data_IF_928977786502
#
_entry.id   IF_928977786502
#
_cell.length_a   1.000
_cell.length_b   1.000
_cell.length_c   1.000
_cell.angle_alpha   90.00
_cell.angle_beta   90.00
_cell.angle_gamma   90.00
#
_symmetry.space_group_name_H-M   'P 1'
#
loop_
_entity.id
_entity.type
_entity.pdbx_description
1 polymer ?
#
# COMPACT_ATOMS: atom_id res chain seq x y z
N UNK A 1 19.92 -17.80 13.81
CA UNK A 1 20.10 -17.98 12.85
C UNK A 1 19.90 -17.11 11.66
N UNK A 2 20.37 -16.08 10.86
CA UNK A 2 19.87 -15.46 9.88
C UNK A 2 19.42 -16.17 8.42
N UNK A 3 18.91 -16.52 7.76
CA UNK A 3 18.76 -17.18 6.53
C UNK A 3 18.75 -16.59 5.60
N UNK A 4 19.69 -16.10 4.58
CA UNK A 4 19.27 -15.46 3.39
C UNK A 4 18.92 -16.35 2.10
N UNK A 5 17.44 -15.80 1.47
CA UNK A 5 17.17 -16.65 0.40
C UNK A 5 17.59 -15.77 -1.05
N UNK A 6 18.30 -16.31 -1.78
CA UNK A 6 18.25 -15.35 -3.08
C UNK A 6 17.18 -15.69 -4.38
N UNK A 7 16.44 -14.98 -4.88
CA UNK A 7 15.48 -15.45 -5.70
C UNK A 7 16.43 -14.60 -6.59
N UNK A 8 16.17 -15.36 -8.10
CA UNK A 8 16.64 -14.87 -9.22
C UNK A 8 15.45 -14.92 -10.53
N UNK A 9 15.21 -14.09 -10.96
CA UNK A 9 14.42 -14.06 -12.09
C UNK A 9 14.84 -13.05 -13.56
N UNK A 10 14.59 -14.18 -14.65
CA UNK A 10 15.33 -14.05 -16.03
C UNK A 10 14.47 -13.90 -16.78
N UNK A 11 14.34 -12.77 -18.28
CA UNK A 11 13.83 -12.82 -19.28
C UNK A 11 14.29 -12.17 -20.03
N UNK A 12 13.33 -12.00 -21.00
CA UNK A 12 13.81 -11.31 -22.41
C UNK A 12 13.45 -10.63 -22.68
N UNK A 13 13.59 -9.09 -23.26
CA UNK A 13 13.03 -8.12 -23.72
C UNK A 13 12.79 -8.16 -25.26
N UNK A 14 11.81 -7.59 -25.60
CA UNK A 14 11.57 -7.27 -27.11
C UNK A 14 12.84 -6.93 -27.94
N UNK A 15 13.77 -6.30 -27.94
CA UNK A 15 15.02 -6.37 -28.25
C UNK A 15 16.27 -7.10 -28.38
N UNK A 16 15.98 -8.13 -27.79
CA UNK A 16 16.68 -9.67 -27.47
C UNK A 16 17.30 -9.46 -25.96
N UNK A 17 17.56 -8.29 -25.59
CA UNK A 17 18.13 -7.94 -24.29
C UNK A 17 17.82 -9.23 -23.26
N UNK A 18 18.85 -10.14 -22.89
CA UNK A 18 18.75 -10.44 -21.46
C UNK A 18 18.88 -9.83 -20.28
N UNK A 19 17.88 -10.14 -19.46
CA UNK A 19 17.78 -9.54 -18.22
C UNK A 19 17.60 -10.45 -17.34
N UNK A 20 18.20 -10.38 -16.22
CA UNK A 20 18.72 -10.62 -14.86
C UNK A 20 18.34 -9.93 -13.72
N UNK A 21 17.17 -10.22 -12.97
CA UNK A 21 16.82 -9.35 -11.49
C UNK A 21 17.21 -10.43 -10.38
N UNK A 22 18.02 -10.28 -10.15
CA UNK A 22 18.28 -11.25 -8.80
C UNK A 22 17.59 -9.82 -7.55
N UNK A 23 16.73 -11.01 -6.40
CA UNK A 23 16.27 -10.45 -5.39
C UNK A 23 16.66 -11.30 -3.86
N UNK A 24 17.66 -10.71 -2.72
CA UNK A 24 17.87 -11.48 -1.68
C UNK A 24 17.04 -11.21 -0.45
N UNK A 25 16.55 -11.84 -0.36
CA UNK A 25 15.62 -11.78 0.81
C UNK A 25 16.50 -12.15 2.06
N UNK A 26 16.40 -11.15 3.65
CA UNK A 26 17.51 -11.93 4.47
C UNK A 26 15.80 -12.25 5.22
N UNK A 27 15.90 -13.39 5.97
CA UNK A 27 15.07 -13.38 6.82
C UNK A 27 15.79 -13.84 8.21
N UNK A 28 15.88 -12.78 9.57
CA UNK A 28 15.87 -12.78 10.92
C UNK A 28 15.17 -13.43 11.48
N UNK A 29 15.42 -14.55 12.46
CA UNK A 29 14.27 -15.45 12.97
C UNK A 29 14.38 -14.54 14.54
N UNK A 30 13.40 -14.69 15.14
CA UNK A 30 13.50 -13.70 16.52
C UNK A 30 14.25 -15.13 17.38
N UNK A 31 14.94 -14.29 18.28
CA UNK A 31 15.51 -15.56 19.59
C UNK A 31 14.42 -15.89 20.45
N UNK A 32 14.95 -17.43 20.65
CA UNK A 32 13.38 -18.57 21.41
C UNK A 32 13.29 -18.15 22.95
N UNK A 33 12.75 -17.27 23.26
CA UNK A 33 12.76 -17.14 25.16
C UNK A 33 12.48 -19.18 25.47
N UNK A 34 13.48 -18.91 25.92
CA UNK A 34 13.58 -20.56 27.61
C UNK A 34 12.29 -20.53 28.11
N UNK A 35 11.59 -21.47 28.55
CA UNK A 35 10.32 -21.13 29.42
C UNK A 35 11.43 -22.39 29.89
N UNK A 36 11.93 -22.72 31.34
CA UNK A 36 12.25 -23.32 32.23
C UNK A 36 10.59 -24.06 33.04
N UNK A 37 10.26 -25.01 33.40
CA UNK A 37 10.24 -25.74 34.39
C UNK A 37 9.38 -26.93 34.24
N UNK A 38 10.32 -28.15 35.09
CA UNK A 38 10.56 -28.68 36.38
C UNK A 38 9.74 -29.49 36.77
N UNK A 39 9.56 -30.59 36.80
CA UNK A 39 8.79 -31.57 37.07
C UNK A 39 9.34 -32.93 38.52
N UNK A 40 8.37 -32.70 39.43
CA UNK A 40 8.06 -33.78 40.68
C UNK A 40 7.10 -33.07 41.19
N UNK A 41 5.80 -34.06 42.05
CA UNK A 41 5.71 -35.57 42.37
C UNK A 41 5.17 -35.44 43.58
N UNK A 42 4.23 -36.09 43.99
CA UNK A 42 4.02 -37.09 45.51
C UNK A 42 2.59 -36.85 45.65
N UNK A 43 2.10 -37.74 45.96
CA UNK A 43 0.71 -38.26 46.86
C UNK A 43 0.43 -37.34 48.01
N UNK A 44 -0.66 -37.49 48.63
CA UNK A 44 -1.62 -37.51 49.42
C UNK A 44 -2.91 -36.96 50.25
N UNK A 45 -4.03 -37.48 50.33
CA UNK A 45 -4.86 -37.99 51.00
C UNK A 45 -5.99 -36.65 52.12
N UNK A 46 -7.23 -37.28 51.76
CA UNK A 46 -8.82 -36.74 52.68
C UNK A 46 -8.79 -35.40 53.13
N UNK A 47 -10.16 -34.94 53.24
CA UNK A 47 -10.20 -34.09 54.35
C UNK A 47 -11.79 -33.00 53.99
N UNK A 48 -13.12 -33.30 53.46
CA UNK A 48 -14.18 -32.43 53.17
C UNK A 48 -14.50 -32.02 54.24
N UNK A 49 -14.95 -30.80 54.14
CA UNK A 49 -16.04 -30.16 54.75
C UNK A 49 -17.01 -28.92 53.89
N UNK A 50 -18.40 -29.25 53.73
CA UNK A 50 -19.71 -28.68 53.61
C UNK A 50 -19.22 -26.96 53.35
N UNK A 51 -19.86 -26.60 52.21
CA UNK A 51 -20.96 -25.47 51.71
C UNK A 51 -20.81 -24.01 51.32
N UNK A 52 -21.69 -23.83 50.44
CA UNK A 52 -21.84 -22.40 50.54
C UNK A 52 -21.30 -21.79 48.97
N UNK A 53 -22.31 -22.20 48.01
CA UNK A 53 -21.89 -21.42 46.45
C UNK A 53 -23.04 -20.40 46.41
N UNK A 54 -22.21 -19.07 45.92
CA UNK A 54 -22.28 -18.10 45.33
C UNK A 54 -21.34 -17.79 44.55
N UNK A 55 -21.27 -17.91 42.98
CA UNK A 55 -20.69 -17.83 42.07
C UNK A 55 -20.43 -16.24 41.49
N UNK A 56 -19.66 -15.28 41.92
CA UNK A 56 -19.59 -14.16 41.16
C UNK A 56 -19.32 -14.04 39.70
N UNK A 57 -19.95 -14.14 39.25
CA UNK A 57 -19.90 -13.77 37.38
C UNK A 57 -18.94 -12.25 37.48
N UNK A 58 -17.32 -12.68 37.14
CA UNK A 58 -16.43 -11.44 37.13
C UNK A 58 -16.64 -11.00 35.14
N UNK A 59 -18.16 -10.70 34.58
CA UNK A 59 -17.99 -10.66 33.39
C UNK A 59 -17.18 -8.94 33.09
N UNK A 60 -15.90 -8.82 32.30
CA UNK A 60 -15.39 -7.28 32.22
C UNK A 60 -16.23 -7.66 30.92
N UNK A 61 -17.06 -6.24 31.43
CA UNK A 61 -17.73 -5.57 30.23
C UNK A 61 -16.75 -4.93 29.17
N UNK A 62 -17.18 -5.86 28.15
CA UNK A 62 -16.43 -5.01 26.86
C UNK A 62 -17.10 -3.66 26.71
N UNK A 63 -15.71 -2.80 27.27
CA UNK A 63 -15.97 -1.45 26.61
C UNK A 63 -15.84 -1.55 24.99
N UNK A 64 -17.35 -1.39 24.41
CA UNK A 64 -16.92 -0.99 22.62
C UNK A 64 -16.64 -0.10 22.70
N UNK A 65 -15.54 0.56 22.36
CA UNK A 65 -15.07 1.53 21.80
C UNK A 65 -15.08 1.98 20.45
N UNK A 66 -16.09 2.71 20.42
CA UNK A 66 -16.94 3.89 19.51
C UNK A 66 -16.28 4.84 18.72
N UNK A 67 -14.82 5.27 19.33
CA UNK A 67 -13.98 6.22 18.94
C UNK A 67 -12.91 5.77 18.19
N UNK A 68 -12.55 4.17 17.68
CA UNK A 68 -11.44 4.15 17.18
C UNK A 68 -11.78 3.85 15.47
N UNK A 69 -13.12 3.79 14.46
CA UNK A 69 -13.41 4.15 13.37
C UNK A 69 -13.93 5.59 12.60
N UNK A 70 -14.13 6.29 13.92
CA UNK A 70 -14.56 7.82 13.54
C UNK A 70 -12.71 8.27 13.36
N UNK A 71 -11.91 8.02 14.11
CA UNK A 71 -10.43 8.70 13.85
C UNK A 71 -10.19 8.14 12.73
N UNK A 72 -10.25 6.79 12.64
CA UNK A 72 -9.71 6.20 11.19
C UNK A 72 -10.11 6.78 10.14
N UNK A 73 -11.42 6.83 9.73
CA UNK A 73 -12.19 7.49 8.53
C UNK A 73 -11.59 9.13 8.49
N UNK A 74 -11.44 9.70 9.70
CA UNK A 74 -10.80 11.19 9.72
C UNK A 74 -9.76 11.31 9.00
N UNK A 75 -8.54 9.97 9.65
CA UNK A 75 -7.08 9.77 8.79
C UNK A 75 -7.23 9.68 7.52
N UNK A 76 -7.80 8.52 6.89
CA UNK A 76 -7.96 8.29 5.78
C UNK A 76 -8.54 9.54 5.05
N UNK A 77 -9.77 10.35 5.25
CA UNK A 77 -10.22 11.49 4.94
C UNK A 77 -9.39 12.70 4.50
N UNK A 78 -8.58 12.34 5.47
CA UNK A 78 -7.60 13.86 4.93
C UNK A 78 -6.45 12.84 3.93
N UNK A 79 -6.02 11.63 4.24
CA UNK A 79 -4.88 11.14 3.14
C UNK A 79 -5.45 11.30 2.41
N UNK A 80 -6.48 11.10 1.48
CA UNK A 80 -7.15 11.33 0.26
C UNK A 80 -7.42 12.23 -0.23
N UNK A 81 -7.56 13.69 0.89
CA UNK A 81 -7.71 15.27 0.59
C UNK A 81 -6.40 15.82 0.09
N UNK A 82 -5.59 15.09 1.15
CA UNK A 82 -3.96 15.71 0.83
C UNK A 82 -3.23 14.53 -0.58
N UNK A 83 -3.11 13.82 -1.00
CA UNK A 83 -3.07 13.03 -2.04
C UNK A 83 -4.14 13.66 -3.42
N UNK A 84 -5.37 14.15 -3.32
CA UNK A 84 -5.85 14.78 -3.80
C UNK A 84 -5.28 16.02 -4.72
N UNK A 85 -5.04 17.20 -3.36
CA UNK A 85 -4.24 17.82 -3.52
C UNK A 85 -3.03 18.57 -4.09
N UNK A 86 -2.10 17.21 -3.68
CA UNK A 86 -1.11 17.11 -4.27
C UNK A 86 -0.78 16.63 -5.51
N UNK A 87 -1.60 15.66 -5.82
CA UNK A 87 -1.71 15.19 -7.62
C UNK A 87 -2.20 16.75 -8.43
N UNK A 88 -3.53 17.22 -7.43
CA UNK A 88 -3.73 18.84 -8.41
C UNK A 88 -2.18 19.72 -8.68
N UNK A 89 -1.97 20.20 -7.26
CA UNK A 89 -0.26 20.59 -7.30
C UNK A 89 0.53 20.36 -8.81
N UNK A 90 1.08 19.23 -8.99
CA UNK A 90 1.34 18.63 -9.97
C UNK A 90 0.89 18.97 -11.29
N UNK A 91 -0.38 18.57 -11.03
CA UNK A 91 -1.10 19.02 -12.52
C UNK A 91 -0.63 20.38 -12.74
N UNK A 92 -0.76 21.01 -12.15
CA UNK A 92 -1.31 22.49 -12.66
C UNK A 92 0.31 22.94 -12.81
N UNK A 93 1.25 22.67 -13.20
CA UNK A 93 2.67 22.74 -13.00
C UNK A 93 2.56 22.35 -14.55
N UNK A 94 1.65 21.10 -15.01
CA UNK A 94 1.83 20.97 -16.26
C UNK A 94 1.05 21.33 -17.31
N UNK A 95 -0.08 22.55 -16.71
CA UNK A 95 -1.09 23.03 -17.53
C UNK A 95 -2.56 22.26 -17.96
N UNK A 96 -2.94 21.26 -16.65
CA UNK A 96 -3.95 20.36 -17.00
C UNK A 96 -4.57 20.55 -16.28
N UNK A 97 -6.00 20.20 -16.15
CA UNK A 97 -7.28 20.31 -15.26
C UNK A 97 -7.25 19.65 -14.33
N UNK A 98 -7.70 20.51 -13.36
CA UNK A 98 -7.36 18.95 -12.08
C UNK A 98 -8.08 17.99 -11.95
N UNK A 99 -8.06 17.04 -11.01
CA UNK A 99 -8.79 15.67 -10.78
C UNK A 99 -9.23 16.25 -9.87
N UNK A 100 -10.61 15.38 -9.49
CA UNK A 100 -11.51 15.51 -8.69
C UNK A 100 -11.85 14.07 -8.09
N UNK A 101 -11.85 14.21 -6.71
CA UNK A 101 -12.21 12.73 -6.11
C UNK A 101 -13.23 11.72 -6.13
N UNK A 102 -12.74 10.61 -6.31
CA UNK A 102 -14.30 10.02 -6.61
C UNK A 102 -14.46 8.85 -5.78
N UNK A 103 -15.61 8.76 -4.37
CA UNK A 103 -15.47 7.87 -3.41
C UNK A 103 -15.59 6.60 -3.65
N UNK A 104 -16.53 6.13 -4.72
CA UNK A 104 -16.26 4.72 -6.12
C UNK A 104 -14.71 4.11 -6.12
N UNK A 105 -14.52 5.28 -6.81
CA UNK A 105 -12.64 4.87 -6.85
C UNK A 105 -11.81 4.54 -6.06
N UNK A 106 -12.04 5.70 -4.59
CA UNK A 106 -11.21 5.48 -3.45
C UNK A 106 -11.65 3.83 -3.07
N UNK A 107 -12.74 3.32 -2.92
CA UNK A 107 -13.58 1.73 -2.03
C UNK A 107 -12.57 1.15 -3.13
N UNK A 108 -12.62 0.97 -4.55
CA UNK A 108 -12.09 0.26 -5.59
C UNK A 108 -10.30 0.36 -5.30
N UNK A 109 -10.23 1.48 -5.31
CA UNK A 109 -8.27 1.25 -4.31
C UNK A 109 -7.93 0.93 -3.08
N UNK A 110 -9.08 0.55 -2.14
CA UNK A 110 -8.98 0.09 -0.94
C UNK A 110 -8.79 -1.07 -0.86
N UNK A 111 -9.89 -1.80 -1.55
CA UNK A 111 -9.78 -3.22 -1.67
C UNK A 111 -8.46 -3.83 -2.57
N UNK A 112 -7.84 -3.01 -3.66
CA UNK A 112 -6.63 -3.50 -4.13
C UNK A 112 -5.61 -3.28 -3.02
N UNK A 113 -5.36 -2.32 -2.48
CA UNK A 113 -4.37 -2.11 -1.62
C UNK A 113 -4.69 -2.82 -0.51
N UNK A 114 -5.97 -3.50 0.39
CA UNK A 114 -5.85 -4.29 1.39
C UNK A 114 -5.19 -5.41 0.42
N UNK A 115 -5.65 -6.40 -1.06
CA UNK A 115 -5.09 -7.75 -1.41
C UNK A 115 -3.46 -7.41 -1.25
N UNK A 116 -2.87 -6.14 -1.77
CA UNK A 116 -1.19 -6.55 -1.81
C UNK A 116 -1.36 -6.24 -0.57
N UNK A 117 -1.21 -5.54 0.63
CA UNK A 117 -1.18 -5.66 2.00
C UNK A 117 -0.89 -7.29 2.22
N UNK A 118 -2.44 -7.85 2.59
CA UNK A 118 -2.65 -9.13 2.72
C UNK A 118 -1.86 -10.48 2.15
N UNK A 119 -0.74 -9.95 0.96
CA UNK A 119 -0.72 -11.00 -0.10
C UNK A 119 1.28 -10.49 -0.03
N UNK A 120 1.57 -9.25 0.69
CA UNK A 120 3.11 -8.73 0.70
C UNK A 120 2.91 -8.47 -0.70
N UNK A 121 2.74 -8.05 -1.90
CA UNK A 121 2.82 -8.13 -2.93
C UNK A 121 2.89 -6.75 -3.97
N UNK A 122 3.46 -6.33 -4.92
CA UNK A 122 3.56 -5.19 -5.28
C UNK A 122 3.32 -5.65 -7.30
N UNK A 123 2.04 -5.74 -7.01
CA UNK A 123 1.26 -6.35 -8.65
C UNK A 123 0.32 -5.23 -8.93
N UNK A 124 0.12 -5.01 -10.19
CA UNK A 124 -0.84 -4.23 -10.52
C UNK A 124 -2.60 -5.11 -10.84
N UNK A 125 -3.89 -4.56 -10.63
CA UNK A 125 -4.73 -5.44 -10.48
C UNK A 125 -5.15 -6.18 -11.90
N UNK A 126 -5.12 -7.82 -12.08
CA UNK A 126 -5.23 -7.68 -13.32
C UNK A 126 -6.06 -7.70 -14.42
N UNK A 127 -7.64 -7.45 -14.26
CA UNK A 127 -8.64 -6.82 -14.63
C UNK A 127 -8.93 -5.08 -14.58
N UNK A 128 -7.95 -4.44 -14.37
CA UNK A 128 -8.00 -2.89 -14.16
C UNK A 128 -8.97 -2.73 -15.16
N UNK A 129 -10.02 -1.80 -14.70
CA UNK A 129 -11.03 -0.93 -15.13
C UNK A 129 -10.03 0.72 -15.48
N UNK A 130 -9.78 1.12 -14.49
CA UNK A 130 -8.88 2.23 -14.65
C UNK A 130 -7.68 2.44 -14.32
N UNK A 131 -7.23 3.54 -15.02
CA UNK A 131 -5.87 3.82 -14.48
C UNK A 131 -5.08 2.91 -13.01
N UNK A 132 -4.25 2.97 -12.82
CA UNK A 132 -2.98 2.41 -11.73
C UNK A 132 -1.97 2.73 -11.56
N UNK A 133 -1.95 3.60 -10.61
CA UNK A 133 -0.72 3.20 -9.63
C UNK A 133 -0.09 2.61 -8.50
N UNK A 134 0.75 2.09 -8.18
CA UNK A 134 0.93 1.56 -6.46
C UNK A 134 2.39 1.71 -6.20
N UNK A 135 2.19 1.86 -4.82
CA UNK A 135 3.28 2.44 -4.19
C UNK A 135 3.63 1.43 -2.81
N UNK A 136 4.78 1.26 -2.44
CA UNK A 136 4.95 0.41 -0.91
C UNK A 136 6.16 1.41 0.10
N UNK A 137 5.84 1.58 0.90
CA UNK A 137 6.55 2.13 2.08
C UNK A 137 6.90 0.79 2.91
N UNK A 138 8.03 0.83 3.31
CA UNK A 138 8.18 0.04 4.36
C UNK A 138 9.28 0.66 5.51
N UNK A 139 8.84 0.00 6.58
CA UNK A 139 10.19 0.57 7.64
C UNK A 139 9.62 0.12 9.32
N UNK A 140 9.93 0.02 10.33
CA UNK A 140 9.49 0.35 11.85
C UNK A 140 9.03 1.39 12.06
N UNK A 141 7.93 1.70 12.83
CA UNK A 141 6.67 2.52 13.03
C UNK A 141 6.54 3.43 11.79
N UNK A 142 6.46 2.20 10.78
CA UNK A 142 5.58 3.34 9.26
C UNK A 142 4.36 3.79 9.60
N UNK A 143 4.48 4.93 9.12
CA UNK A 143 3.48 6.29 8.78
C UNK A 143 3.83 6.45 7.28
N UNK A 144 2.25 6.92 6.84
CA UNK A 144 2.09 7.15 5.42
C UNK A 144 1.62 8.34 5.71
N UNK A 145 1.72 9.84 4.62
CA UNK A 145 1.37 10.92 4.76
C UNK A 145 0.79 10.98 2.90
N UNK A 146 -0.78 12.01 2.72
CA UNK A 146 -1.13 11.61 1.33
C UNK A 146 -0.15 11.89 0.44
N UNK A 147 1.16 12.78 0.40
CA UNK A 147 1.61 13.35 -0.25
C UNK A 147 2.90 12.46 -0.65
N UNK A 148 3.49 11.42 0.27
CA UNK A 148 4.20 10.62 -0.08
C UNK A 148 4.34 9.53 -0.76
N UNK A 149 3.58 9.07 -1.93
CA UNK A 149 3.45 8.67 -2.90
C UNK A 149 3.27 8.69 -4.20
N UNK A 150 2.48 10.43 -3.93
CA UNK A 150 2.37 11.26 -5.09
C UNK A 150 3.79 11.77 -5.44
N UNK A 151 4.63 12.34 -4.24
CA UNK A 151 5.53 12.79 -4.65
C UNK A 151 6.35 11.45 -5.32
N UNK A 152 6.76 10.79 -5.29
CA UNK A 152 7.52 9.34 -5.60
C UNK A 152 7.09 9.06 -6.99
N UNK A 153 5.63 8.89 -6.97
CA UNK A 153 5.19 8.91 -8.79
C UNK A 153 5.58 10.17 -9.55
N UNK A 154 5.56 11.24 -9.53
CA UNK A 154 5.76 12.42 -9.90
C UNK A 154 7.41 12.59 -10.36
N UNK A 155 8.45 12.18 -9.33
CA UNK A 155 9.99 12.07 -9.54
C UNK A 155 10.06 11.22 -10.62
N UNK A 156 9.26 10.26 -11.41
CA UNK A 156 9.85 9.63 -12.62
C UNK A 156 9.84 10.66 -13.50
N UNK A 157 9.24 11.70 -13.53
CA UNK A 157 9.41 12.92 -14.60
C UNK A 157 10.73 13.30 -14.97
N UNK A 158 12.41 13.28 -14.18
CA UNK A 158 13.50 13.18 -14.22
C UNK A 158 13.93 11.67 -14.85
N UNK A 159 12.97 10.83 -15.50
CA UNK A 159 13.35 9.51 -16.39
C UNK A 159 12.82 10.08 -18.14
N UNK A 160 11.68 10.99 -17.85
CA UNK A 160 10.74 11.06 -18.91
C UNK A 160 11.92 11.82 -20.21
N UNK A 161 11.60 11.31 -21.68
CA UNK A 161 12.14 12.21 -22.29
C UNK A 161 10.92 12.94 -22.80
N UNK A 162 10.67 14.34 -22.64
CA UNK A 162 9.56 14.90 -23.39
C UNK A 162 10.00 14.91 -24.90
N UNK A 163 11.37 15.26 -25.60
CA UNK A 163 11.49 14.65 -26.81
C UNK A 163 11.08 13.78 -27.52
N UNK A 164 10.74 12.83 -27.23
CA UNK A 164 10.57 11.39 -27.17
C UNK A 164 9.39 10.77 -26.25
N UNK A 165 8.38 10.92 -26.52
CA UNK A 165 7.00 11.04 -26.07
C UNK A 165 6.31 9.24 -25.66
N UNK A 166 6.65 8.80 -24.65
CA UNK A 166 6.44 7.09 -24.78
C UNK A 166 6.02 6.55 -23.74
N UNK A 167 5.21 5.84 -23.52
CA UNK A 167 5.30 4.85 -22.05
C UNK A 167 7.02 4.04 -22.33
N UNK A 168 7.30 3.74 -20.81
CA UNK A 168 8.08 3.26 -20.56
C UNK A 168 8.42 2.35 -19.16
N UNK A 169 9.17 1.60 -18.93
CA UNK A 169 8.96 0.74 -17.48
C UNK A 169 9.39 1.71 -16.81
N UNK A 170 8.93 1.48 -15.90
CA UNK A 170 9.40 2.73 -14.40
C UNK A 170 9.49 4.25 -14.63
N UNK A 171 8.37 4.67 -15.52
CA UNK A 171 7.71 6.43 -16.08
C UNK A 171 6.79 6.49 -15.91
N UNK A 172 5.55 5.30 -15.99
CA UNK A 172 4.79 4.99 -15.85
C UNK A 172 3.86 5.58 -14.93
N UNK A 173 4.24 6.27 -13.67
CA UNK A 173 3.29 6.57 -12.56
C UNK A 173 3.44 7.81 -12.73
N UNK A 174 4.46 8.56 -13.47
CA UNK A 174 4.44 10.18 -13.53
C UNK A 174 3.44 10.78 -14.58
N UNK A 175 3.38 9.48 -16.02
CA UNK A 175 2.67 10.14 -17.09
C UNK A 175 1.33 10.16 -16.54
N UNK A 176 0.87 9.02 -15.60
CA UNK A 176 -0.95 8.93 -15.20
C UNK A 176 -0.76 10.35 -14.22
N UNK A 177 -0.26 10.61 -13.17
CA UNK A 177 -0.45 11.23 -12.31
C UNK A 177 -0.76 13.07 -13.20
N UNK A 178 -0.22 13.14 -14.32
CA UNK A 178 0.08 14.37 -15.20
C UNK A 178 -1.28 14.45 -16.52
N UNK A 179 -1.75 12.89 -16.70
CA UNK A 179 -2.73 12.65 -18.16
C UNK A 179 -3.84 13.78 -18.04
N UNK A 180 -3.36 14.15 -19.03
CA UNK A 180 -4.43 15.48 -19.02
C UNK A 180 -6.13 14.67 -19.14
N UNK A 181 -6.55 13.76 -20.18
CA UNK A 181 -7.72 13.08 -20.45
C UNK A 181 -8.33 13.35 -18.94
N UNK A 182 -7.19 12.27 -17.94
CA UNK A 182 -7.96 11.65 -16.64
C UNK A 182 -8.97 12.56 -15.99
N UNK A 183 -9.68 12.35 -15.34
CA UNK A 183 -10.76 13.43 -14.45
C UNK A 183 -11.27 13.16 -13.05
N UNK A 184 -11.36 12.01 -12.92
CA UNK A 184 -11.28 11.18 -11.15
C UNK A 184 -9.78 10.83 -10.98
N UNK A 185 -10.10 10.93 -9.53
CA UNK A 185 -9.05 10.00 -8.85
C UNK A 185 -9.33 9.35 -7.62
N UNK A 186 -9.34 8.05 -7.32
CA UNK A 186 -9.47 7.53 -6.04
C UNK A 186 -8.33 6.97 -5.69
N UNK A 187 -7.82 6.80 -4.32
CA UNK A 187 -6.45 6.53 -3.62
C UNK A 187 -7.27 6.19 -2.32
N UNK A 188 -5.93 5.13 -2.03
CA UNK A 188 -6.40 4.54 -0.48
C UNK A 188 -5.14 3.96 -0.19
N UNK A 189 -4.91 3.52 0.91
CA UNK A 189 -3.87 2.71 1.35
C UNK A 189 -4.31 1.48 2.60
N UNK A 190 -3.16 0.30 2.61
CA UNK A 190 -3.52 -0.10 4.12
C UNK A 190 -2.03 -1.06 4.02
N UNK A 191 -2.20 -0.79 5.75
CA UNK A 191 -0.93 -1.52 6.61
C UNK A 191 -0.52 -2.65 6.95
N UNK A 192 0.23 -3.46 6.51
CA UNK A 192 0.29 -4.77 6.93
C UNK A 192 1.85 -4.96 7.67
N UNK A 193 1.90 -4.79 8.67
CA UNK A 193 2.99 -5.04 9.60
C UNK A 193 3.84 -3.96 9.66
N UNK A 194 5.16 -3.83 8.71
CA UNK A 194 6.12 -2.66 8.66
C UNK A 194 5.74 -1.65 7.19
N UNK A 195 5.17 -2.39 6.68
CA UNK A 195 4.59 -2.36 5.09
C UNK A 195 3.01 -1.46 5.19
N UNK A 196 3.26 -0.39 4.22
CA UNK A 196 2.23 0.09 3.73
C UNK A 196 2.06 -0.22 2.58
N UNK A 197 1.10 0.06 1.43
CA UNK A 197 0.59 -0.17 0.36
C UNK A 197 -0.43 0.81 -0.20
N UNK A 198 0.07 2.03 -1.01
CA UNK A 198 -0.66 2.86 -1.78
C UNK A 198 -1.42 2.54 -3.40
N UNK A 199 -2.57 2.55 -3.60
CA UNK A 199 -3.28 1.98 -4.70
C UNK A 199 -3.89 3.78 -4.89
N UNK A 200 -3.56 4.57 -6.48
CA UNK A 200 -4.58 5.24 -6.60
C UNK A 200 -5.21 4.66 -8.56
N UNK A 201 -6.01 5.22 -8.28
CA UNK A 201 -6.71 4.76 -9.91
C UNK A 201 -7.44 6.20 -10.26
N UNK A 202 -7.92 5.87 -11.45
CA UNK A 202 -7.80 7.22 -12.80
C UNK A 202 -8.63 6.78 -13.58
N UNK A 203 -9.83 7.44 -13.25
CA UNK A 203 -11.17 7.46 -15.04
C UNK A 203 -11.14 9.04 -15.59
N UNK A 204 -10.81 8.79 -16.78
CA UNK A 204 -10.65 7.90 -17.26
C UNK A 204 -8.84 7.18 -17.48
N UNK A 205 -8.41 6.12 -17.64
CA UNK A 205 -7.40 5.53 -17.57
C UNK A 205 -6.44 6.57 -18.74
N UNK A 206 -5.22 6.43 -17.63
CA UNK A 206 -4.13 7.35 -19.10
C UNK A 206 -3.19 6.42 -19.45
N UNK A 207 -2.07 6.85 -20.22
CA UNK A 207 -0.83 5.67 -20.53
C UNK A 207 -0.95 5.06 -21.96
N UNK A 208 -1.93 5.31 -22.80
CA UNK A 208 -2.51 4.67 -24.05
C UNK A 208 -1.40 5.37 -24.69
N UNK A 209 -0.67 4.57 -25.12
CA UNK A 209 0.36 4.57 -26.71
C UNK A 209 -0.26 5.20 -27.82
N UNK A 210 0.43 6.23 -28.03
CA UNK A 210 0.35 6.90 -29.43
C UNK A 210 -0.32 8.66 -28.95
N UNK A 211 -0.94 8.30 -27.44
CA UNK A 211 -1.42 9.70 -26.99
C UNK A 211 -0.90 10.43 -25.64
N UNK A 212 0.65 10.14 -25.83
CA UNK A 212 1.33 10.45 -24.51
C UNK A 212 1.62 12.39 -24.89
N UNK A 213 1.81 12.44 -26.25
CA UNK A 213 2.05 13.96 -26.48
C UNK A 213 0.75 15.02 -26.61
N UNK A 214 -0.35 14.60 -26.60
CA UNK A 214 -1.69 15.68 -25.98
C UNK A 214 -1.22 15.60 -24.45
N UNK A 215 -1.30 14.57 -23.92
CA UNK A 215 -1.84 13.46 -22.56
C UNK A 215 -0.31 14.38 -21.47
N UNK A 216 0.68 14.48 -21.69
CA UNK A 216 1.69 14.96 -21.07
C UNK A 216 2.81 16.14 -21.22
N UNK A 217 2.33 17.14 -21.25
CA UNK A 217 3.22 17.94 -21.25
C UNK A 217 4.40 18.71 -20.69
N UNK A 218 4.75 19.38 -21.01
CA UNK A 218 5.77 19.68 -20.38
C UNK A 218 5.30 20.43 -19.42
N UNK A 219 6.61 20.75 -18.19
CA UNK A 219 6.15 21.89 -16.95
C UNK A 219 6.39 23.26 -17.15
N UNK A 220 5.33 23.86 -16.78
CA UNK A 220 5.59 25.17 -17.26
C UNK A 220 6.93 25.82 -16.39
#
# INVERSE_FOLDING_TARGET
METTETKTKKWRESDGTEVIETTTIRRIRPANATMSTGSSGGSGNSGGFSSGLKQLLHIPSSKNNTNDSSKDNYDRNQFEKDSLNRHNHYRAKHGVPNLVLSKQLCQYAQEWANHLAKNNSMQHRPDKKYGENIFMKGGTNVTIHGNDAVDAWYDEIHKYNFNSPGFKSGIGHFTQVVWRKSKQLGIAYAKQGSSIFVVANYDPPGNYQGEFNENVPRPK
#
